data_IF_132153197959
#
_entry.id   IF_132153197959
#
_cell.length_a   1.000
_cell.length_b   1.000
_cell.length_c   1.000
_cell.angle_alpha   90.00
_cell.angle_beta   90.00
_cell.angle_gamma   90.00
#
_symmetry.space_group_name_H-M   'P 1'
#
loop_
_entity.id
_entity.type
_entity.pdbx_description
1 polymer ?
#
# COMPACT_ATOMS: atom_id res chain seq x y z
N UNK A 1 3.19 -31.38 27.56
CA UNK A 1 4.29 -30.43 28.45
C UNK A 1 3.70 -29.06 27.78
N UNK A 2 2.54 -28.53 28.35
CA UNK A 2 2.61 -27.16 28.06
C UNK A 2 3.41 -26.19 28.14
N UNK A 3 4.16 -26.02 27.07
CA UNK A 3 4.88 -24.52 27.10
C UNK A 3 4.57 -23.32 26.70
N UNK A 4 3.49 -22.63 27.67
CA UNK A 4 3.07 -21.42 27.45
C UNK A 4 4.17 -20.23 27.55
N UNK A 5 4.42 -19.99 26.37
CA UNK A 5 5.48 -18.30 26.08
C UNK A 5 4.72 -17.73 26.29
N UNK A 6 5.18 -17.61 27.55
CA UNK A 6 4.97 -16.06 28.76
C UNK A 6 5.32 -15.19 27.88
N UNK A 7 4.66 -14.11 27.21
CA UNK A 7 4.84 -12.96 26.59
C UNK A 7 5.30 -11.96 28.27
N UNK A 8 6.92 -11.89 28.19
CA UNK A 8 7.18 -10.55 28.98
C UNK A 8 6.47 -9.26 29.08
N UNK A 9 5.69 -8.97 30.45
CA UNK A 9 4.79 -7.49 29.92
C UNK A 9 5.79 -6.87 29.73
N UNK A 10 6.08 -6.03 28.51
CA UNK A 10 6.39 -4.57 28.03
C UNK A 10 6.07 -3.90 28.19
N UNK A 11 6.81 -3.01 28.79
CA UNK A 11 6.51 -1.63 29.95
C UNK A 11 5.89 -0.56 28.77
N UNK A 12 4.72 0.09 29.41
CA UNK A 12 3.87 0.24 28.16
C UNK A 12 4.34 1.72 27.69
N UNK A 13 5.25 2.28 28.19
CA UNK A 13 6.07 3.80 27.84
C UNK A 13 7.11 3.36 26.59
N UNK A 14 7.92 1.99 27.20
CA UNK A 14 8.86 1.69 25.94
C UNK A 14 8.37 0.87 24.71
N UNK A 15 7.48 0.93 24.61
CA UNK A 15 6.49 -0.01 23.37
C UNK A 15 6.49 1.34 22.75
N UNK A 16 5.46 2.43 23.05
CA UNK A 16 5.37 3.63 22.31
C UNK A 16 6.43 4.35 22.05
N UNK A 17 7.55 4.16 23.02
CA UNK A 17 9.06 4.97 22.29
C UNK A 17 9.47 4.31 21.07
N UNK A 18 8.95 2.91 20.81
CA UNK A 18 9.48 2.63 19.77
C UNK A 18 8.62 2.35 18.60
N UNK A 19 7.64 1.99 18.70
CA UNK A 19 6.48 2.82 17.41
C UNK A 19 6.61 4.21 16.80
N UNK A 20 7.14 5.43 17.44
CA UNK A 20 7.48 6.40 16.64
C UNK A 20 8.15 6.23 15.67
N UNK A 21 9.51 5.74 15.45
CA UNK A 21 10.40 5.20 14.42
C UNK A 21 9.99 4.38 13.60
N UNK A 22 9.29 3.42 14.05
CA UNK A 22 8.61 2.61 13.05
C UNK A 22 7.31 3.42 12.51
N UNK A 23 6.75 4.71 12.75
CA UNK A 23 5.64 5.22 12.35
C UNK A 23 6.65 6.15 10.94
N UNK A 24 7.15 6.48 11.30
CA UNK A 24 7.95 7.47 10.36
C UNK A 24 8.70 6.14 9.20
N UNK A 25 8.96 5.47 9.86
CA UNK A 25 9.43 3.90 8.26
C UNK A 25 7.56 4.42 7.44
N UNK A 26 6.92 4.34 7.80
CA UNK A 26 5.42 4.14 7.32
C UNK A 26 5.56 5.52 6.74
N UNK A 27 5.37 6.72 6.97
CA UNK A 27 5.72 8.00 5.88
C UNK A 27 6.65 7.98 4.71
N UNK A 28 8.04 7.28 5.21
CA UNK A 28 8.59 6.76 4.25
C UNK A 28 8.47 6.01 3.24
N UNK A 29 7.70 5.07 3.55
CA UNK A 29 6.99 3.80 2.61
C UNK A 29 6.12 4.59 1.67
N UNK A 30 5.63 5.86 2.08
CA UNK A 30 4.68 6.79 1.01
C UNK A 30 5.40 7.43 -0.37
N UNK A 31 6.78 7.50 0.00
CA UNK A 31 7.99 8.15 -1.00
C UNK A 31 7.53 7.34 -2.56
N UNK A 32 6.85 6.48 -2.05
CA UNK A 32 7.04 5.23 -3.86
C UNK A 32 5.76 5.82 -4.56
N UNK A 33 4.81 6.62 -3.63
CA UNK A 33 3.96 7.23 -4.72
C UNK A 33 4.37 8.63 -5.78
N UNK A 34 5.20 8.92 -5.46
CA UNK A 34 6.31 10.14 -6.47
C UNK A 34 5.87 9.65 -7.82
N UNK A 35 5.96 8.21 -8.13
CA UNK A 35 6.29 7.69 -9.10
C UNK A 35 4.98 7.89 -10.40
N UNK A 36 3.52 8.08 -9.82
CA UNK A 36 3.12 8.51 -10.42
C UNK A 36 2.57 9.67 -10.57
N UNK A 37 3.02 10.79 -9.77
CA UNK A 37 3.15 12.16 -9.96
C UNK A 37 3.95 12.10 -10.94
N UNK A 38 5.27 11.92 -10.84
CA UNK A 38 6.71 12.82 -11.36
C UNK A 38 6.60 11.62 -12.86
N UNK A 39 5.60 10.71 -13.54
CA UNK A 39 5.56 10.00 -14.81
C UNK A 39 4.93 11.67 -15.56
N UNK A 40 4.12 12.34 -15.67
CA UNK A 40 4.23 13.59 -16.51
C UNK A 40 5.12 14.13 -16.56
N UNK A 41 6.33 14.47 -15.62
CA UNK A 41 7.43 15.43 -16.03
C UNK A 41 8.42 14.41 -16.34
N UNK A 42 8.26 13.24 -15.88
CA UNK A 42 9.57 12.50 -17.17
C UNK A 42 8.82 12.07 -18.49
N UNK A 43 7.96 12.33 -18.81
CA UNK A 43 7.29 12.05 -19.99
C UNK A 43 7.68 13.18 -20.40
N UNK A 44 7.55 14.42 -20.30
CA UNK A 44 7.91 15.95 -20.75
C UNK A 44 9.33 15.78 -21.18
N UNK A 45 10.04 15.81 -19.98
CA UNK A 45 11.54 16.01 -19.92
C UNK A 45 12.04 15.19 -21.10
N UNK A 46 11.84 14.16 -21.52
CA UNK A 46 12.38 13.00 -22.52
C UNK A 46 11.49 12.93 -23.43
N UNK A 47 10.22 13.34 -23.67
CA UNK A 47 9.26 13.08 -25.13
C UNK A 47 8.67 12.44 -25.24
N UNK A 48 8.63 11.41 -24.58
CA UNK A 48 8.14 9.97 -24.58
C UNK A 48 6.52 10.21 -24.91
N UNK A 49 6.40 8.99 -25.25
CA UNK A 49 4.92 8.75 -25.54
C UNK A 49 3.90 8.26 -24.39
N UNK A 50 2.72 8.24 -24.85
CA UNK A 50 1.89 8.15 -23.41
C UNK A 50 1.77 6.56 -23.21
N UNK A 51 1.99 5.87 -23.77
CA UNK A 51 2.30 4.12 -23.89
C UNK A 51 3.60 4.25 -23.08
N UNK A 52 4.69 4.70 -23.42
CA UNK A 52 5.98 4.41 -22.60
C UNK A 52 5.78 4.46 -21.57
N UNK A 53 5.67 6.20 -21.18
CA UNK A 53 5.29 6.66 -20.13
C UNK A 53 4.34 5.76 -19.03
N UNK A 54 3.54 5.06 -19.19
CA UNK A 54 2.37 4.59 -18.66
C UNK A 54 2.87 3.24 -17.97
N UNK A 55 3.98 2.47 -18.49
CA UNK A 55 4.89 1.72 -18.07
C UNK A 55 5.41 2.07 -16.53
N UNK A 56 5.51 3.65 -16.44
CA UNK A 56 6.73 3.72 -15.63
C UNK A 56 5.97 3.53 -14.00
N UNK A 57 5.04 3.58 -13.63
CA UNK A 57 4.08 3.14 -12.22
C UNK A 57 4.24 1.45 -12.29
N UNK A 58 4.60 0.70 -13.33
CA UNK A 58 4.12 -0.69 -13.16
C UNK A 58 5.72 -1.08 -12.85
N UNK A 59 6.70 -0.49 -12.94
CA UNK A 59 7.96 -1.23 -12.66
C UNK A 59 8.13 -0.99 -11.23
N UNK A 60 6.94 -0.56 -10.40
CA UNK A 60 6.85 -0.78 -9.03
C UNK A 60 6.38 -2.26 -8.53
N UNK A 61 5.40 -2.29 -9.17
CA UNK A 61 4.63 -4.10 -8.90
C UNK A 61 5.18 -4.79 -9.70
N UNK A 62 6.16 -4.71 -10.55
CA UNK A 62 7.14 -5.77 -10.59
C UNK A 62 8.17 -6.40 -9.60
N UNK A 63 8.55 -5.36 -8.84
CA UNK A 63 9.50 -5.60 -7.83
C UNK A 63 8.95 -5.82 -6.89
N UNK A 64 7.60 -5.90 -6.62
CA UNK A 64 6.40 -6.58 -5.66
C UNK A 64 6.58 -7.64 -5.93
N UNK A 65 6.06 -8.39 -6.90
CA UNK A 65 6.14 -10.05 -7.39
C UNK A 65 7.63 -10.42 -6.79
N UNK A 66 8.47 -9.84 -7.63
CA UNK A 66 9.85 -10.05 -7.47
C UNK A 66 10.57 -10.54 -6.05
N UNK A 67 10.71 -9.42 -5.40
CA UNK A 67 11.44 -8.94 -4.07
C UNK A 67 10.81 -9.74 -2.89
N UNK A 68 9.61 -9.89 -2.77
CA UNK A 68 8.89 -9.74 -1.73
C UNK A 68 9.12 -10.90 -0.82
N UNK A 69 8.85 -12.45 -1.37
CA UNK A 69 9.10 -13.54 -0.70
C UNK A 69 10.64 -13.44 -0.42
N UNK A 70 11.93 -13.09 -1.61
CA UNK A 70 13.57 -12.78 -0.98
C UNK A 70 13.47 -12.47 0.03
N UNK A 71 12.77 -11.38 0.71
CA UNK A 71 12.84 -10.26 1.56
C UNK A 71 12.14 -10.90 2.65
N UNK A 72 11.35 -12.01 3.11
CA UNK A 72 10.18 -12.81 4.05
C UNK A 72 11.79 -13.91 4.16
N UNK A 73 12.29 -14.43 3.44
CA UNK A 73 13.75 -14.85 4.04
C UNK A 73 14.79 -14.43 4.39
N UNK A 74 14.76 -13.67 3.96
CA UNK A 74 16.08 -12.36 4.35
C UNK A 74 15.84 -12.15 5.81
N UNK A 75 14.38 -11.41 6.42
CA UNK A 75 14.08 -11.04 7.63
C UNK A 75 14.57 -12.65 8.45
N UNK A 76 14.55 -13.77 8.31
CA UNK A 76 15.27 -14.52 8.97
C UNK A 76 16.31 -14.82 9.01
N UNK A 77 17.05 -14.18 7.71
CA UNK A 77 18.52 -14.57 8.25
C UNK A 77 19.49 -13.15 9.14
N UNK A 78 18.78 -12.02 8.42
CA UNK A 78 19.09 -10.63 9.55
C UNK A 78 18.37 -9.76 10.22
N UNK A 79 17.12 -10.93 10.75
CA UNK A 79 16.18 -9.84 11.11
C UNK A 79 15.59 -8.77 10.61
N UNK A 80 14.29 -8.14 11.03
CA UNK A 80 13.15 -7.37 10.31
C UNK A 80 13.65 -6.07 10.71
N UNK A 81 14.39 -5.77 11.68
CA UNK A 81 14.79 -3.82 12.05
C UNK A 81 16.17 -4.07 11.32
N UNK A 82 16.99 -4.78 10.54
CA UNK A 82 17.86 -4.76 9.71
C UNK A 82 17.50 -4.86 8.32
N UNK A 83 16.55 -5.77 8.37
CA UNK A 83 15.59 -5.33 7.15
C UNK A 83 15.06 -4.40 6.32
N UNK A 84 14.62 -3.36 7.83
CA UNK A 84 13.84 -2.12 7.26
C UNK A 84 15.21 -0.91 7.02
N UNK A 85 15.97 -1.13 7.43
CA UNK A 85 17.11 -0.36 7.67
C UNK A 85 17.53 -0.03 6.39
N UNK A 86 17.55 -1.63 5.86
CA UNK A 86 18.39 -1.93 4.65
C UNK A 86 17.28 -1.35 3.39
N UNK A 87 16.08 -1.25 3.75
CA UNK A 87 14.97 -1.19 2.47
C UNK A 87 14.91 0.60 2.63
N UNK A 88 15.32 0.95 3.74
CA UNK A 88 15.97 3.15 3.64
C UNK A 88 16.90 3.05 3.24
N UNK A 89 18.03 2.12 3.19
CA UNK A 89 19.31 2.93 2.73
C UNK A 89 18.84 2.56 0.81
N UNK A 90 17.94 1.56 0.67
CA UNK A 90 17.62 2.01 -0.63
C UNK A 90 16.95 2.53 -1.12
N UNK A 91 16.09 3.31 -0.84
CA UNK A 91 14.91 4.13 -0.84
C UNK A 91 16.03 5.79 -0.75
N UNK A 92 16.83 5.86 0.30
CA UNK A 92 17.85 7.26 -0.15
C UNK A 92 18.23 6.63 -1.38
N UNK A 93 18.94 5.38 -1.66
CA UNK A 93 19.91 5.60 -3.03
C UNK A 93 18.98 6.00 -3.90
N UNK A 94 17.86 5.60 -4.04
CA UNK A 94 16.53 5.27 -5.01
C UNK A 94 16.50 7.24 -5.03
N UNK A 95 16.60 7.87 -4.22
CA UNK A 95 16.05 9.20 -3.94
C UNK A 95 17.25 10.51 -4.63
N UNK A 96 18.69 9.71 -4.51
CA UNK A 96 19.36 10.77 -4.81
C UNK A 96 20.03 10.41 -6.02
N UNK A 97 20.25 9.28 -6.75
CA UNK A 97 20.51 8.60 -7.83
C UNK A 97 19.61 9.66 -9.17
N UNK A 98 18.24 10.42 -9.35
CA UNK A 98 18.01 10.75 -9.98
C UNK A 98 18.54 12.39 -10.30
N UNK A 99 18.83 12.31 -9.14
CA UNK A 99 19.22 13.72 -8.93
C UNK A 99 20.78 13.98 -9.30
N UNK A 100 21.33 13.09 -9.12
CA UNK A 100 22.68 13.55 -9.86
C UNK A 100 23.34 13.49 -11.50
N UNK A 101 21.85 13.42 -12.10
CA UNK A 101 22.42 13.69 -13.77
C UNK A 101 20.57 13.70 -13.87
N UNK A 102 20.52 14.47 -15.62
CA UNK A 102 19.69 14.28 -16.54
C UNK A 102 19.20 13.34 -17.38
N UNK A 103 19.29 12.31 -17.12
CA UNK A 103 19.58 10.97 -17.69
C UNK A 103 18.38 10.14 -17.23
N UNK A 104 17.40 9.83 -18.58
CA UNK A 104 16.47 9.19 -18.52
C UNK A 104 16.48 7.50 -18.02
N UNK A 105 17.77 7.14 -17.98
CA UNK A 105 18.34 5.81 -17.20
C UNK A 105 19.03 5.88 -15.52
N UNK A 106 18.97 7.00 -15.29
CA UNK A 106 19.11 7.67 -13.89
C UNK A 106 17.54 7.37 -13.36
N UNK A 107 17.00 8.43 -14.00
CA UNK A 107 15.58 7.70 -13.61
C UNK A 107 14.78 6.38 -13.75
N UNK A 108 15.39 5.92 -13.88
CA UNK A 108 14.50 4.37 -14.32
C UNK A 108 15.42 3.46 -13.16
N UNK A 109 16.80 3.86 -13.29
CA UNK A 109 17.28 3.12 -12.08
C UNK A 109 17.04 3.61 -10.72
N UNK A 110 16.61 5.01 -10.62
CA UNK A 110 16.21 5.68 -9.52
C UNK A 110 14.39 4.80 -9.02
N UNK A 111 13.57 4.67 -10.39
CA UNK A 111 12.48 4.33 -9.66
C UNK A 111 12.64 2.86 -9.83
N UNK A 112 13.46 1.92 -10.51
CA UNK A 112 13.29 0.61 -9.60
C UNK A 112 13.94 0.72 -8.54
N UNK A 113 14.59 1.15 -7.88
CA UNK A 113 15.40 0.94 -6.67
C UNK A 113 14.64 1.52 -5.86
N UNK A 114 13.39 2.44 -5.73
CA UNK A 114 12.30 3.28 -5.17
C UNK A 114 11.32 1.84 -5.35
N UNK A 115 11.14 1.27 -6.00
CA UNK A 115 10.45 -0.28 -6.05
C UNK A 115 10.53 -1.15 -5.69
N UNK A 116 12.18 -1.52 -5.18
CA UNK A 116 12.38 -2.60 -5.02
C UNK A 116 12.87 -2.05 -3.04
N UNK A 117 12.92 -1.04 -2.95
CA UNK A 117 13.31 -0.31 -1.82
C UNK A 117 11.98 -0.52 -0.89
N UNK A 118 10.57 -0.35 -1.54
CA UNK A 118 9.50 -0.12 -0.76
C UNK A 118 8.71 -1.57 -0.76
N UNK A 119 9.06 -2.35 -1.89
CA UNK A 119 9.28 -4.09 -1.44
C UNK A 119 9.62 -4.62 -0.17
N UNK A 120 10.86 -4.26 0.10
CA UNK A 120 11.42 -4.45 1.39
C UNK A 120 11.10 -3.88 2.26
N UNK A 121 10.61 -2.37 2.07
CA UNK A 121 9.98 -1.82 3.47
C UNK A 121 8.75 -2.69 3.63
N UNK A 122 7.53 -2.88 2.84
CA UNK A 122 6.58 -3.46 3.08
C UNK A 122 6.61 -4.71 3.57
N UNK A 123 7.29 -5.18 3.19
CA UNK A 123 7.21 -6.94 3.55
C UNK A 123 7.47 -7.23 5.01
N UNK A 124 9.02 -6.33 5.64
CA UNK A 124 9.52 -6.45 6.84
C UNK A 124 8.86 -5.20 7.67
N UNK A 125 8.58 -4.16 7.65
CA UNK A 125 7.91 -2.87 8.82
C UNK A 125 6.69 -3.65 9.26
N UNK A 126 5.74 -4.47 8.51
CA UNK A 126 4.84 -4.79 9.02
C UNK A 126 4.36 -5.61 9.89
N UNK A 127 5.66 -6.98 9.94
CA UNK A 127 5.71 -7.91 10.98
C UNK A 127 6.95 -7.38 12.22
N UNK A 128 7.33 -6.23 11.34
CA UNK A 128 8.19 -5.41 12.70
C UNK A 128 7.34 -4.97 13.84
N UNK A 129 5.92 -4.64 13.55
CA UNK A 129 5.21 -3.73 14.01
C UNK A 129 4.50 -4.95 15.40
N UNK A 130 4.15 -6.32 14.49
CA UNK A 130 3.93 -7.42 15.05
C UNK A 130 4.76 -8.13 16.56
N UNK A 131 6.07 -7.33 16.76
CA UNK A 131 7.06 -7.47 17.60
C UNK A 131 6.68 -6.76 18.93
N UNK A 132 5.84 -5.33 18.49
CA UNK A 132 5.95 -4.23 19.62
C UNK A 132 4.61 -4.25 19.74
N UNK A 133 3.40 -4.83 18.99
CA UNK A 133 2.23 -5.03 19.46
C UNK A 133 1.36 -6.39 19.46
N UNK A 134 0.51 -6.23 20.67
CA UNK A 134 0.19 -7.55 20.81
C UNK A 134 -1.32 -7.29 19.58
N UNK A 135 -1.79 -8.69 19.32
CA UNK A 135 -2.36 -9.37 18.47
C UNK A 135 -3.34 -8.72 18.12
N UNK A 136 -4.35 -8.39 19.30
CA UNK A 136 -5.76 -7.68 18.87
C UNK A 136 -5.58 -6.48 18.84
N UNK A 137 -4.48 -5.50 18.76
CA UNK A 137 -3.80 -4.07 18.60
C UNK A 137 -3.42 -4.29 17.08
N UNK A 138 -3.00 -5.04 16.62
CA UNK A 138 -2.06 -5.08 15.77
C UNK A 138 -2.80 -4.40 14.13
N UNK A 139 -4.04 -5.41 13.88
CA UNK A 139 -4.88 -4.57 12.80
C UNK A 139 -4.73 -2.71 12.75
N UNK A 140 -5.76 -2.25 13.93
CA UNK A 140 -5.26 -1.34 14.51
C UNK A 140 -4.20 -0.40 14.13
N UNK A 141 -3.09 -1.15 14.62
CA UNK A 141 -1.81 -0.06 14.64
C UNK A 141 -1.22 0.33 13.10
N UNK A 142 -1.29 -1.20 12.39
CA UNK A 142 -1.12 -1.28 10.71
C UNK A 142 -2.52 -0.14 10.29
N UNK A 143 -3.47 -0.31 10.28
CA UNK A 143 -4.18 0.56 9.60
C UNK A 143 -3.98 2.12 10.24
N UNK A 144 -3.44 2.64 11.04
CA UNK A 144 -2.41 4.04 11.57
C UNK A 144 -1.50 3.90 10.64
N UNK A 145 -0.57 3.25 10.74
CA UNK A 145 0.71 3.38 9.84
C UNK A 145 0.44 3.09 8.38
N UNK A 146 -0.75 2.60 7.69
CA UNK A 146 -1.07 2.94 6.79
C UNK A 146 -1.60 4.68 6.40
N UNK A 147 -2.32 5.10 7.80
CA UNK A 147 -2.55 6.37 7.53
C UNK A 147 -1.19 7.62 7.55
N UNK A 148 -0.52 6.97 8.38
CA UNK A 148 0.84 7.74 8.76
C UNK A 148 1.46 8.06 6.45
N UNK A 149 1.60 6.52 6.07
CA UNK A 149 2.30 6.59 4.67
C UNK A 149 1.29 6.91 3.56
N UNK A 150 -0.03 7.35 4.17
CA UNK A 150 -1.05 7.93 2.89
C UNK A 150 -1.04 9.74 3.23
N UNK A 151 -0.49 10.09 4.25
CA UNK A 151 -0.30 11.16 4.27
C UNK A 151 1.10 11.43 3.69
N UNK A 152 2.18 10.89 3.57
CA UNK A 152 3.52 10.83 2.73
C UNK A 152 2.95 11.36 1.37
N UNK A 153 1.78 10.29 0.96
CA UNK A 153 2.09 10.28 -0.37
C UNK A 153 0.64 11.35 -0.76
N UNK A 154 -0.33 11.56 0.03
CA UNK A 154 -1.06 13.17 -0.16
C UNK A 154 0.01 14.27 -0.32
N UNK A 155 1.15 14.54 0.12
CA UNK A 155 2.01 15.43 0.14
C UNK A 155 2.87 15.28 -1.05
N UNK A 156 2.77 14.34 -1.66
CA UNK A 156 3.83 14.22 -3.21
C UNK A 156 3.74 14.98 -4.03
N UNK A 157 2.37 14.92 -4.48
CA UNK A 157 1.61 15.95 -5.67
C UNK A 157 2.06 17.84 -5.29
N UNK A 158 1.99 17.86 -4.01
CA UNK A 158 2.32 19.54 -3.65
C UNK A 158 3.45 19.38 -3.67
N UNK A 159 4.62 18.21 -3.53
CA UNK A 159 6.03 18.77 -3.03
C UNK A 159 6.82 18.65 -4.88
N UNK A 160 6.35 17.95 -5.85
CA UNK A 160 6.70 17.80 -6.86
C UNK A 160 6.41 19.24 -7.79
N UNK A 161 4.96 19.75 -7.59
CA UNK A 161 4.65 21.05 -7.93
C UNK A 161 5.17 22.01 -7.20
N UNK A 162 5.87 21.55 -6.35
CA UNK A 162 6.37 23.16 -5.29
C UNK A 162 7.89 23.22 -6.26
N UNK A 163 8.59 22.16 -6.35
CA UNK A 163 10.10 21.66 -6.54
C UNK A 163 9.84 22.39 -8.34
N UNK A 164 8.72 21.87 -9.12
CA UNK A 164 8.49 22.61 -10.98
C UNK A 164 8.35 24.21 -10.59
N UNK A 165 7.87 24.51 -9.65
CA UNK A 165 7.45 25.56 -9.83
C UNK A 165 8.58 26.63 -8.97
N UNK A 166 9.82 25.63 -8.51
CA UNK A 166 10.98 26.78 -7.58
C UNK A 166 10.14 27.38 -6.41
N UNK A 167 8.94 26.91 -5.93
CA UNK A 167 9.04 27.54 -4.07
C UNK A 167 9.25 26.49 -3.37
N UNK A 168 10.21 25.17 -3.68
CA UNK A 168 11.02 25.23 -2.52
C UNK A 168 12.95 24.92 -2.99
N UNK A 169 13.53 24.85 -1.96
CA UNK A 169 14.92 24.85 -2.83
C UNK A 169 15.58 23.18 -3.23
N UNK A 170 15.38 24.04 -5.07
CA UNK A 170 15.86 23.00 -5.83
C UNK A 170 17.26 22.46 -6.66
N UNK A 171 17.93 23.75 -5.91
CA UNK A 171 19.31 23.62 -6.42
C UNK A 171 19.15 23.19 -7.81
N UNK A 172 18.55 23.67 -8.75
CA UNK A 172 18.62 23.81 -9.86
C UNK A 172 18.24 22.27 -10.64
N UNK A 173 17.51 21.71 -9.83
CA UNK A 173 17.12 20.24 -10.61
C UNK A 173 15.24 20.37 -10.90
N UNK A 174 14.69 21.29 -10.27
CA UNK A 174 13.19 21.15 -11.06
C UNK A 174 12.96 20.69 -10.13
N UNK A 175 11.82 19.84 -10.86
CA UNK A 175 10.80 18.69 -10.10
C UNK A 175 11.39 18.01 -9.19
N UNK A 176 12.84 17.17 -9.54
CA UNK A 176 13.50 16.51 -8.53
C UNK A 176 13.65 17.12 -7.21
N UNK A 177 14.13 18.51 -7.11
CA UNK A 177 14.39 18.85 -5.93
C UNK A 177 13.93 18.80 -4.41
N UNK A 178 12.40 18.26 -5.03
CA UNK A 178 11.72 17.45 -3.41
C UNK A 178 12.42 15.89 -3.51
N UNK A 179 12.73 15.61 -3.84
CA UNK A 179 13.56 14.15 -3.45
C UNK A 179 14.63 14.11 -3.01
N UNK A 180 15.09 15.19 -2.77
CA UNK A 180 16.64 15.90 -2.19
C UNK A 180 16.17 15.37 -0.55
N UNK A 181 14.57 16.06 0.07
CA UNK A 181 14.18 16.58 1.31
C UNK A 181 13.44 14.54 1.62
N UNK A 182 13.07 14.50 0.50
CA UNK A 182 12.97 12.75 1.10
C UNK A 182 13.93 11.82 1.63
N UNK A 183 15.12 12.02 0.46
CA UNK A 183 16.48 11.62 0.96
C UNK A 183 16.44 12.19 2.28
N UNK A 184 16.73 13.14 3.15
CA UNK A 184 17.06 13.38 4.47
C UNK A 184 16.10 12.81 4.97
N UNK A 185 14.98 13.10 5.04
CA UNK A 185 13.34 12.32 6.17
C UNK A 185 14.41 10.79 6.04
N UNK A 186 14.35 10.11 4.96
CA UNK A 186 14.81 8.69 4.22
C UNK A 186 16.26 8.14 5.70
N UNK A 187 17.26 9.18 5.23
CA UNK A 187 18.31 9.48 6.23
C UNK A 187 18.08 9.25 7.35
N UNK A 188 17.58 10.64 7.96
CA UNK A 188 16.44 10.55 9.36
C UNK A 188 16.15 9.20 10.14
N UNK A 189 15.13 8.79 9.02
CA UNK A 189 14.53 7.38 9.42
C UNK A 189 15.22 6.24 10.22
N UNK A 190 16.78 6.07 8.87
CA UNK A 190 17.97 5.24 9.45
C UNK A 190 18.15 5.79 10.66
N UNK A 191 19.04 6.49 11.21
CA UNK A 191 19.63 7.11 12.13
C UNK A 191 18.67 6.53 13.39
N UNK A 192 17.14 7.21 13.36
CA UNK A 192 16.57 6.99 14.57
C UNK A 192 15.96 5.92 14.27
N UNK A 193 16.03 4.79 14.09
CA UNK A 193 15.34 3.64 13.73
C UNK A 193 16.67 2.47 14.38
N UNK A 194 17.66 3.05 13.72
CA UNK A 194 19.47 2.36 14.06
C UNK A 194 19.87 2.65 15.59
N UNK A 195 19.22 3.66 16.10
CA UNK A 195 19.43 3.88 17.34
C UNK A 195 18.26 3.19 18.62
N UNK A 196 17.00 2.92 18.20
CA UNK A 196 15.39 2.41 18.81
C UNK A 196 16.40 1.06 18.85
N UNK A 197 16.48 0.25 20.06
CA UNK A 197 16.87 -0.72 21.05
C UNK A 197 15.09 -1.46 20.38
N UNK A 198 15.22 -2.43 19.29
CA UNK A 198 13.93 -3.26 19.08
C UNK A 198 14.49 -4.80 19.77
N UNK A 199 13.86 -5.76 20.59
CA UNK A 199 14.49 -6.97 20.57
C UNK A 199 13.56 -7.77 19.34
N UNK A 200 14.29 -8.79 18.64
CA UNK A 200 13.63 -9.46 17.54
C UNK A 200 13.56 -11.08 18.31
N UNK A 201 12.84 -11.51 18.03
CA UNK A 201 12.99 -13.38 18.21
C UNK A 201 13.44 -13.69 16.57
N UNK A 202 14.52 -14.31 16.33
CA UNK A 202 15.21 -14.80 15.57
C UNK A 202 14.24 -16.24 15.18
N UNK A 203 13.90 -16.76 13.96
CA UNK A 203 13.70 -18.28 13.47
C UNK A 203 14.97 -19.05 13.90
N UNK A 204 14.40 -20.39 13.79
CA UNK A 204 15.68 -21.64 14.10
C UNK A 204 15.89 -21.74 12.61
N UNK A 205 14.97 -21.33 11.93
CA UNK A 205 15.44 -22.20 10.43
C UNK A 205 15.58 -21.00 9.73
N UNK A 206 16.36 -21.06 8.15
CA UNK A 206 15.99 -20.37 7.27
C UNK A 206 15.26 -20.84 6.39
N UNK A 207 14.74 -20.38 5.90
CA UNK A 207 13.19 -21.22 5.15
C UNK A 207 13.71 -20.78 3.25
N UNK A 208 13.45 -21.50 2.39
CA UNK A 208 13.90 -21.40 1.75
C UNK A 208 12.76 -20.73 0.45
N UNK A 209 12.61 -20.61 -1.05
CA UNK A 209 11.59 -20.15 -2.02
C UNK A 209 10.46 -20.71 -1.64
N UNK A 210 10.69 -22.16 -1.72
CA UNK A 210 9.72 -23.18 -2.09
C UNK A 210 9.03 -23.40 -1.26
N UNK A 211 9.63 -23.32 0.49
CA UNK A 211 8.83 -23.62 1.11
C UNK A 211 7.93 -22.48 1.72
N UNK A 212 8.46 -21.22 1.39
CA UNK A 212 7.35 -20.07 1.50
C UNK A 212 6.41 -20.16 0.29
N UNK A 213 6.56 -20.13 -0.92
CA UNK A 213 5.49 -20.26 -1.81
C UNK A 213 4.75 -21.70 -1.35
N UNK A 214 5.00 -23.04 -0.73
CA UNK A 214 4.63 -23.83 -0.52
C UNK A 214 3.27 -23.53 0.30
N UNK A 215 3.67 -22.40 1.37
CA UNK A 215 2.25 -21.97 2.68
C UNK A 215 0.98 -21.49 1.64
N UNK A 216 1.18 -21.02 0.34
CA UNK A 216 0.16 -21.13 -0.46
C UNK A 216 -0.74 -22.05 -0.32
N UNK A 217 -0.57 -23.34 -0.06
CA UNK A 217 -1.01 -24.61 0.12
C UNK A 217 -1.82 -24.83 1.44
N UNK A 218 -1.73 -23.50 1.89
CA UNK A 218 -2.72 -23.45 2.74
C UNK A 218 -3.95 -22.74 2.69
N UNK A 219 -4.94 -23.23 2.85
CA UNK A 219 -6.25 -22.37 1.97
C UNK A 219 -6.72 -21.35 2.76
N UNK A 220 -6.12 -20.92 3.77
CA UNK A 220 -6.12 -19.58 4.66
C UNK A 220 -5.53 -18.52 4.31
N UNK A 221 -4.15 -19.15 3.94
CA UNK A 221 -3.07 -18.58 3.53
C UNK A 221 -3.34 -17.76 1.93
N UNK A 222 -3.49 -18.50 1.66
CA UNK A 222 -4.22 -18.58 0.02
C UNK A 222 -5.27 -17.95 -0.19
N UNK A 223 -6.22 -17.78 0.70
CA UNK A 223 -7.52 -16.86 0.48
C UNK A 223 -7.02 -15.43 1.30
N UNK A 224 -6.29 -14.98 2.12
CA UNK A 224 -5.19 -13.94 2.12
C UNK A 224 -5.16 -13.04 1.17
N UNK A 225 -4.13 -13.90 0.22
CA UNK A 225 -3.17 -13.84 -0.67
C UNK A 225 -4.42 -13.28 -1.73
N UNK A 226 -5.36 -13.85 -1.98
CA UNK A 226 -6.20 -13.60 -3.03
C UNK A 226 -6.70 -12.29 -2.50
N UNK A 227 -6.87 -12.17 -0.78
CA UNK A 227 -7.83 -11.11 -0.54
C UNK A 227 -7.13 -9.43 -0.65
N UNK A 228 -5.85 -9.90 -0.22
CA UNK A 228 -4.48 -9.10 -0.74
C UNK A 228 -4.60 -8.38 -2.07
N UNK A 229 -4.63 -9.19 -3.27
CA UNK A 229 -4.38 -8.93 -4.43
C UNK A 229 -5.69 -8.71 -5.03
N UNK A 230 -7.11 -8.67 -4.78
CA UNK A 230 -8.47 -8.17 -4.74
C UNK A 230 -8.38 -6.69 -4.50
N UNK A 231 -7.88 -6.28 -3.21
CA UNK A 231 -7.34 -5.10 -2.55
C UNK A 231 -7.05 -4.21 -3.22
N UNK A 232 -6.13 -4.64 -3.47
CA UNK A 232 -5.08 -3.60 -4.02
C UNK A 232 -5.18 -3.68 -6.37
N UNK A 233 -6.12 -4.58 -6.58
CA UNK A 233 -6.79 -4.68 -7.38
C UNK A 233 -7.81 -3.39 -7.59
N UNK A 234 -8.61 -3.27 -6.53
CA UNK A 234 -9.67 -2.96 -6.17
C UNK A 234 -9.20 -1.32 -6.77
N UNK A 235 -8.06 -0.72 -5.40
CA UNK A 235 -7.78 0.29 -5.34
C UNK A 235 -7.23 0.96 -6.00
N UNK A 236 -6.33 0.39 -7.29
CA UNK A 236 -5.29 0.86 -8.55
C UNK A 236 -6.79 1.00 -9.41
N UNK A 237 -7.55 -0.20 -9.57
CA UNK A 237 -8.90 0.21 -10.64
C UNK A 237 -9.47 1.51 -10.63
N UNK A 238 -10.38 1.41 -9.27
CA UNK A 238 -10.92 2.71 -8.46
C UNK A 238 -9.64 3.91 -9.04
N UNK A 239 -8.94 4.17 -8.87
CA UNK A 239 -8.01 5.36 -8.95
C UNK A 239 -7.76 5.74 -10.35
N UNK A 240 -7.37 4.33 -11.28
CA UNK A 240 -7.01 4.76 -12.49
C UNK A 240 -8.65 4.81 -13.50
N UNK A 241 -9.24 4.31 -13.48
CA UNK A 241 -10.50 4.24 -14.16
C UNK A 241 -11.74 5.56 -13.39
N UNK A 242 -11.66 5.92 -12.11
CA UNK A 242 -12.47 6.97 -11.35
C UNK A 242 -13.07 7.90 -12.56
N UNK A 243 -12.00 8.67 -13.32
CA UNK A 243 -11.88 9.66 -13.75
C UNK A 243 -13.17 8.88 -15.09
N UNK A 244 -12.53 7.78 -15.95
CA UNK A 244 -13.34 7.73 -16.57
C UNK A 244 -14.88 7.32 -16.38
N UNK A 245 -15.46 6.56 -15.53
CA UNK A 245 -16.47 5.83 -14.66
C UNK A 245 -17.13 7.71 -14.80
N UNK A 246 -16.74 8.60 -14.52
CA UNK A 246 -17.77 9.97 -15.00
C UNK A 246 -17.75 10.72 -15.81
N UNK A 247 -16.64 10.44 -16.98
CA UNK A 247 -16.45 11.13 -18.11
C UNK A 247 -17.99 10.03 -19.18
N UNK A 248 -17.40 8.84 -18.85
CA UNK A 248 -18.63 7.92 -19.48
C UNK A 248 -19.82 8.21 -19.59
N UNK A 249 -20.13 8.34 -18.03
CA UNK A 249 -21.18 8.12 -17.36
C UNK A 249 -22.44 9.81 -17.86
N UNK A 250 -21.24 10.47 -17.93
CA UNK A 250 -22.10 12.01 -17.81
C UNK A 250 -21.41 12.82 -19.32
N UNK A 251 -20.92 12.52 -19.92
CA UNK A 251 -19.94 12.82 -21.29
C UNK A 251 -19.31 13.88 -21.26
N UNK A 252 -18.72 14.04 -20.53
CA UNK A 252 -17.61 14.81 -19.65
C UNK A 252 -15.88 14.91 -20.53
N UNK A 253 -15.50 16.32 -20.76
CA UNK A 253 -13.94 15.93 -21.17
C UNK A 253 -13.27 15.78 -20.12
N UNK A 254 -11.89 14.71 -20.39
CA UNK A 254 -11.09 15.29 -19.25
C UNK A 254 -10.35 15.95 -18.30
N UNK A 255 -10.23 17.18 -18.99
CA UNK A 255 -10.03 18.33 -18.38
C UNK A 255 -11.00 18.70 -17.31
N UNK A 256 -12.39 18.71 -17.44
CA UNK A 256 -13.30 19.61 -16.79
C UNK A 256 -13.17 18.93 -14.60
N UNK A 257 -13.20 20.34 -14.36
CA UNK A 257 -12.71 20.19 -12.83
C UNK A 257 -13.25 18.93 -12.11
N UNK A 258 -15.21 18.64 -12.51
CA UNK A 258 -15.49 17.66 -11.68
C UNK A 258 -14.93 16.28 -11.95
N UNK A 259 -13.74 16.32 -13.28
CA UNK A 259 -13.23 14.54 -13.62
C UNK A 259 -12.07 14.94 -13.12
N UNK A 260 -11.45 15.77 -12.61
CA UNK A 260 -10.05 16.10 -12.24
C UNK A 260 -10.32 15.82 -11.02
N UNK A 261 -11.35 16.51 -9.86
CA UNK A 261 -11.60 15.90 -8.73
C UNK A 261 -11.76 14.79 -7.84
N UNK A 262 -12.14 14.01 -9.08
CA UNK A 262 -12.38 12.17 -9.09
C UNK A 262 -11.21 11.67 -7.96
N UNK A 263 -10.44 12.19 -8.54
CA UNK A 263 -8.56 11.32 -7.71
C UNK A 263 -8.70 11.48 -6.56
N UNK A 264 -9.03 12.91 -6.26
CA UNK A 264 -8.71 13.42 -4.73
C UNK A 264 -9.93 13.08 -4.29
N UNK A 265 -11.22 13.33 -4.57
CA UNK A 265 -11.97 12.68 -3.82
C UNK A 265 -11.63 11.16 -3.30
N UNK A 266 -11.13 10.34 -4.17
CA UNK A 266 -10.74 8.72 -3.91
C UNK A 266 -9.73 9.17 -2.91
N UNK A 267 -9.13 9.44 -2.74
CA UNK A 267 -7.59 9.61 -1.71
C UNK A 267 -7.99 10.74 -0.16
N UNK A 268 -8.99 11.67 -0.39
CA UNK A 268 -9.41 12.37 0.95
C UNK A 268 -10.34 11.31 1.83
N UNK A 269 -11.42 10.33 0.88
CA UNK A 269 -12.11 9.23 1.64
C UNK A 269 -11.15 8.27 2.00
N UNK A 270 -9.79 7.48 1.44
CA UNK A 270 -9.18 6.84 1.46
C UNK A 270 -8.29 7.24 3.31
N UNK A 271 -8.18 8.03 3.26
CA UNK A 271 -7.48 9.17 4.37
C UNK A 271 -8.31 9.60 5.49
N UNK A 272 -9.30 9.78 5.54
CA UNK A 272 -10.38 9.72 6.18
C UNK A 272 -10.48 8.50 6.65
N UNK A 273 -10.88 7.10 5.98
CA UNK A 273 -10.78 5.87 6.59
C UNK A 273 -9.94 5.11 7.06
N UNK A 274 -8.75 5.45 6.72
CA UNK A 274 -7.37 4.84 7.30
C UNK A 274 -7.85 5.19 8.74
N UNK A 275 -7.81 6.63 8.60
CA UNK A 275 -7.43 7.26 10.03
C UNK A 275 -8.84 6.70 11.38
N UNK A 276 -10.16 7.00 10.57
CA UNK A 276 -11.03 6.39 11.90
C UNK A 276 -11.01 4.80 11.66
N UNK A 277 -10.62 4.47 10.98
CA UNK A 277 -10.76 3.18 11.29
C UNK A 277 -9.35 2.38 11.68
N UNK A 278 -8.63 3.45 12.20
CA UNK A 278 -7.59 2.65 13.09
C UNK A 278 -8.23 2.82 14.25
N UNK A 279 -8.80 4.20 14.81
CA UNK A 279 -9.80 3.81 16.13
C UNK A 279 -11.33 2.77 16.03
N UNK A 280 -12.34 2.90 15.17
CA UNK A 280 -13.01 1.77 14.96
C UNK A 280 -12.38 0.28 15.36
N UNK A 281 -11.19 -0.06 14.89
CA UNK A 281 -10.58 -1.48 14.63
C UNK A 281 -10.38 -1.89 16.52
N UNK A 282 -10.39 -0.91 17.43
CA UNK A 282 -10.51 -0.91 18.44
C UNK A 282 -11.49 -1.11 19.59
N UNK A 283 -12.90 -0.70 19.05
CA UNK A 283 -13.75 -0.55 19.49
C UNK A 283 -14.77 -1.97 19.06
N UNK A 284 -14.81 -2.22 17.56
CA UNK A 284 -15.45 -3.47 16.91
C UNK A 284 -14.65 -4.32 16.60
N UNK A 285 -15.19 -5.55 16.57
CA UNK A 285 -14.50 -6.77 15.89
C UNK A 285 -13.98 -6.68 14.39
N UNK A 286 -12.86 -6.90 13.87
CA UNK A 286 -11.96 -7.13 12.73
C UNK A 286 -13.13 -7.40 11.48
N UNK A 287 -13.93 -9.07 11.89
CA UNK A 287 -15.10 -9.16 10.96
C UNK A 287 -16.04 -8.70 11.04
N UNK A 288 -16.55 -7.56 11.69
CA UNK A 288 -17.70 -6.68 11.74
C UNK A 288 -17.21 -5.51 10.80
N UNK A 289 -16.51 -4.63 10.73
CA UNK A 289 -15.92 -3.74 10.26
C UNK A 289 -15.25 -4.30 8.70
N UNK A 290 -14.79 -5.38 8.56
CA UNK A 290 -14.48 -5.80 7.41
C UNK A 290 -16.13 -5.72 6.70
N UNK A 291 -16.99 -6.29 7.29
CA UNK A 291 -18.45 -7.03 6.46
C UNK A 291 -18.56 -5.32 6.34
N UNK A 292 -18.85 -4.31 6.91
CA UNK A 292 -19.13 -2.86 6.66
C UNK A 292 -18.47 -2.32 5.47
N UNK A 293 -17.03 -2.26 5.75
CA UNK A 293 -16.35 -1.72 4.54
C UNK A 293 -16.84 -2.85 3.22
N UNK A 294 -17.04 -3.88 3.19
CA UNK A 294 -17.46 -4.94 1.53
C UNK A 294 -18.54 -4.32 1.53
N UNK A 295 -19.78 -4.22 2.20
CA UNK A 295 -21.10 -3.53 2.15
C UNK A 295 -21.11 -1.88 1.55
N UNK A 296 -20.16 -1.34 1.94
CA UNK A 296 -20.02 0.25 1.44
C UNK A 296 -19.40 0.29 -0.10
N UNK A 297 -18.67 -0.88 -0.45
CA UNK A 297 -18.27 -0.89 -1.80
C UNK A 297 -19.14 -2.12 -2.21
N UNK A 298 -19.92 -2.74 -2.37
CA UNK A 298 -21.36 -2.67 -3.00
C UNK A 298 -21.73 -1.86 -3.31
N UNK A 299 -21.86 -1.01 -2.36
CA UNK A 299 -23.02 -0.01 -2.50
C UNK A 299 -22.84 1.08 -3.84
N UNK A 300 -21.32 1.31 -4.05
CA UNK A 300 -20.78 1.60 -4.59
C UNK A 300 -20.74 1.16 -5.90
N UNK A 301 -20.63 -0.45 -6.11
CA UNK A 301 -20.79 -0.54 -7.31
C UNK A 301 -22.15 -0.66 -7.91
N UNK A 302 -23.33 -1.13 -7.03
CA UNK A 302 -24.51 -0.54 -7.54
C UNK A 302 -24.93 1.02 -7.94
N UNK A 303 -24.33 2.14 -7.65
CA UNK A 303 -24.40 3.38 -8.00
C UNK A 303 -23.91 3.56 -9.57
N UNK A 304 -22.53 2.63 -9.62
CA UNK A 304 -21.17 2.94 -10.46
C UNK A 304 -22.92 2.07 -11.92
N UNK A 305 -23.65 1.30 -11.69
CA UNK A 305 -23.94 0.85 -12.30
C UNK A 305 -25.18 0.96 -12.64
N UNK A 306 -26.16 2.09 -12.15
CA UNK A 306 -27.37 2.29 -12.11
C UNK A 306 -27.47 3.94 -12.43
N UNK A 307 -26.27 5.04 -11.56
CA UNK A 307 -26.22 6.01 -11.92
C UNK A 307 -25.76 6.79 -12.64
N UNK A 308 -26.35 8.27 -12.99
CA UNK A 308 -25.47 8.88 -13.99
C UNK A 308 -25.30 10.19 -13.49
N UNK A 309 -25.65 10.84 -12.06
CA UNK A 309 -25.14 12.15 -11.57
C UNK A 309 -24.10 12.27 -11.20
N UNK A 310 -23.89 13.35 -11.01
CA UNK A 310 -22.00 14.05 -10.42
C UNK A 310 -21.81 13.23 -9.08
N UNK A 311 -22.66 13.85 -7.97
CA UNK A 311 -23.36 13.65 -6.88
C UNK A 311 -22.99 11.74 -6.14
N UNK A 312 -23.76 11.21 -7.20
CA UNK A 312 -24.09 9.82 -6.99
C UNK A 312 -22.77 8.77 -7.07
N UNK A 313 -21.63 9.70 -8.48
CA UNK A 313 -21.15 8.79 -8.97
C UNK A 313 -20.24 9.42 -7.98
N UNK A 314 -19.84 10.43 -7.25
CA UNK A 314 -18.70 11.02 -6.45
C UNK A 314 -19.20 9.90 -5.22
N UNK A 315 -20.54 9.80 -4.43
CA UNK A 315 -20.58 9.44 -3.54
C UNK A 315 -20.36 7.79 -3.40
N UNK A 316 -20.55 7.02 -4.84
CA UNK A 316 -19.83 5.67 -5.12
C UNK A 316 -18.49 5.83 -5.01
N UNK A 317 -17.09 7.13 -5.58
CA UNK A 317 -15.71 6.63 -5.25
C UNK A 317 -15.36 7.04 -3.83
N UNK A 318 -16.30 7.94 -3.30
CA UNK A 318 -16.16 7.93 -1.58
C UNK A 318 -16.35 6.36 -0.64
N UNK A 319 -17.41 5.68 -1.09
CA UNK A 319 -17.64 4.88 -0.31
C UNK A 319 -16.91 3.55 -0.85
N UNK A 320 -16.39 3.69 -2.04
CA UNK A 320 -14.98 3.01 -2.48
C UNK A 320 -13.37 3.69 -1.57
N UNK A 321 -13.05 4.69 -1.83
CA UNK A 321 -11.95 5.23 -0.91
C UNK A 321 -12.39 5.11 0.38
N UNK A 322 -12.83 4.78 1.15
CA UNK A 322 -13.19 4.66 2.91
C UNK A 322 -13.53 3.35 2.69
N UNK A 323 -14.27 2.42 1.92
CA UNK A 323 -14.46 0.59 2.34
C UNK A 323 -13.15 0.13 2.15
N UNK A 324 -12.48 0.46 0.95
CA UNK A 324 -11.34 -0.21 0.88
C UNK A 324 -10.41 0.01 1.95
N UNK A 325 -10.02 1.46 2.42
CA UNK A 325 -9.49 1.96 3.13
C UNK A 325 -8.26 0.65 4.14
N UNK A 326 -8.86 -0.29 4.71
CA UNK A 326 -8.50 -0.80 6.11
C UNK A 326 -8.65 -2.34 5.38
N UNK A 327 -8.96 -2.53 4.65
CA UNK A 327 -8.74 -4.36 4.15
C UNK A 327 -7.55 -4.27 3.86
N UNK A 328 -7.02 -4.43 4.06
CA UNK A 328 -5.28 -4.33 3.27
C UNK A 328 -4.72 -4.93 5.31
N UNK A 329 -5.09 -3.93 6.07
CA UNK A 329 -4.54 -4.09 7.49
C UNK A 329 -5.24 -5.18 8.20
N UNK A 330 -6.40 -5.42 7.97
CA UNK A 330 -7.06 -6.76 8.35
C UNK A 330 -6.56 -7.68 7.49
N UNK A 331 -6.87 -7.94 6.85
CA UNK A 331 -6.34 -9.47 5.46
C UNK A 331 -4.87 -9.62 6.53
N UNK A 332 -3.95 -8.61 6.17
CA UNK A 332 -2.43 -9.08 5.96
C UNK A 332 -2.50 -9.22 7.99
N UNK A 333 -2.89 -8.59 8.98
CA UNK A 333 -2.89 -9.01 10.34
C UNK A 333 -3.46 -10.39 10.32
N UNK A 334 -4.63 -10.84 10.14
CA UNK A 334 -4.99 -12.47 9.55
C UNK A 334 -4.40 -13.03 9.31
N UNK A 335 -3.42 -12.57 8.26
CA UNK A 335 -2.36 -13.75 7.42
C UNK A 335 -1.62 -14.20 8.54
N UNK A 336 -0.64 -12.93 9.18
CA UNK A 336 0.27 -13.45 9.55
C UNK A 336 0.34 -13.97 11.17
N UNK A 337 -1.09 -13.73 11.99
CA UNK A 337 -1.37 -14.34 12.59
C UNK A 337 -1.75 -15.93 12.57
N UNK A 338 -2.13 -16.32 11.41
CA UNK A 338 -2.37 -17.50 11.12
C UNK A 338 -1.55 -18.68 11.35
N UNK A 339 0.07 -17.83 11.23
CA UNK A 339 1.36 -18.87 10.81
C UNK A 339 2.21 -18.12 12.15
N UNK A 340 1.99 -18.18 13.06
CA UNK A 340 3.04 -17.60 14.06
C UNK A 340 4.36 -17.13 14.04
N UNK A 341 5.08 -19.20 13.73
CA UNK A 341 5.92 -19.14 12.68
C UNK A 341 7.06 -18.88 12.12
N UNK A 342 6.17 -18.49 10.80
CA UNK A 342 6.36 -18.93 9.78
C UNK A 342 5.81 -16.96 9.30
N UNK A 343 5.69 -16.00 10.04
CA UNK A 343 5.40 -14.95 10.08
C UNK A 343 5.90 -13.76 8.63
N UNK A 344 7.21 -13.78 8.78
CA UNK A 344 7.85 -13.72 7.58
C UNK A 344 7.92 -14.03 6.09
N UNK A 345 7.91 -15.08 6.29
CA UNK A 345 7.40 -15.66 4.50
C UNK A 345 5.65 -15.30 4.51
N UNK A 346 4.71 -15.26 4.93
CA UNK A 346 3.34 -15.29 4.90
C UNK A 346 4.04 -13.67 4.93
N UNK A 347 4.06 -12.70 5.69
CA UNK A 347 4.34 -11.32 4.93
C UNK A 347 4.77 -11.00 3.77
N UNK A 348 5.84 -12.16 3.16
CA UNK A 348 6.53 -11.88 1.86
C UNK A 348 5.61 -12.34 0.91
N UNK A 349 4.64 -13.32 1.04
CA UNK A 349 3.16 -13.67 0.20
C UNK A 349 2.07 -12.42 0.12
N UNK A 350 2.36 -11.91 1.27
CA UNK A 350 1.28 -10.69 1.17
C UNK A 350 1.34 -9.94 0.16
N UNK A 351 2.45 -9.51 0.68
CA UNK A 351 3.40 -8.16 -0.01
C UNK A 351 3.64 -8.65 -1.57
N UNK A 352 4.05 -9.98 -1.68
CA UNK A 352 3.40 -10.19 -3.21
C UNK A 352 2.34 -10.36 -4.35
N UNK A 353 1.44 -10.46 -3.51
CA UNK A 353 0.05 -10.42 -3.71
C UNK A 353 -0.59 -8.56 -4.36
N UNK A 354 0.58 -7.70 -4.07
CA UNK A 354 0.02 -6.07 -4.39
C UNK A 354 0.45 -6.39 -6.12
N UNK A 355 0.79 -7.59 -6.39
CA UNK A 355 0.22 -7.12 -8.25
C UNK A 355 -0.53 -7.31 -8.90
N UNK A 356 -1.92 -7.78 -7.70
CA UNK A 356 -3.26 -7.32 -7.99
C UNK A 356 -3.60 -6.57 -8.94
N UNK A 357 -2.94 -5.45 -8.21
CA UNK A 357 -2.95 -3.95 -9.49
C UNK A 357 -2.42 -3.55 -10.10
N UNK A 358 -1.26 -4.07 -10.95
CA UNK A 358 -0.95 -4.59 -11.87
C UNK A 358 -2.50 -5.69 -13.24
N UNK A 359 -2.57 -6.56 -12.56
CA UNK A 359 -3.31 -7.31 -13.00
C UNK A 359 -4.74 -6.90 -13.58
N UNK A 360 -5.22 -6.32 -12.33
CA UNK A 360 -6.32 -6.38 -12.22
C UNK A 360 -6.84 -4.28 -13.50
N UNK A 361 -6.04 -3.16 -13.57
CA UNK A 361 -5.62 -2.39 -14.44
C UNK A 361 -5.52 -3.38 -15.84
N UNK A 362 -4.79 -4.59 -16.45
CA UNK A 362 -4.50 -5.17 -17.53
C UNK A 362 -6.11 -5.70 -18.23
N UNK A 363 -6.86 -6.56 -16.71
CA UNK A 363 -8.28 -6.94 -16.66
C UNK A 363 -8.65 -6.18 -17.49
N UNK A 364 -9.28 -4.57 -16.63
CA UNK A 364 -10.22 -3.83 -16.50
C UNK A 364 -10.23 -3.11 -17.67
N UNK A 365 -8.59 -3.11 -18.83
CA UNK A 365 -8.25 -2.71 -19.94
C UNK A 365 -8.92 -3.18 -21.31
N UNK A 366 -8.58 -4.53 -20.97
CA UNK A 366 -9.25 -5.75 -21.84
C UNK A 366 -11.06 -5.85 -21.53
N UNK A 367 -11.48 -5.86 -20.86
CA UNK A 367 -12.97 -5.62 -20.34
C UNK A 367 -13.45 -4.47 -20.87
N UNK A 368 -13.03 -3.49 -20.95
CA UNK A 368 -13.35 -1.60 -21.24
C UNK A 368 -13.74 -2.24 -22.91
N UNK A 369 -12.45 -3.10 -23.50
CA UNK A 369 -12.73 -2.75 -25.13
C UNK A 369 -13.80 -4.00 -25.23
N UNK A 370 -13.53 -4.71 -24.97
CA UNK A 370 -14.63 -5.92 -25.16
C UNK A 370 -15.93 -5.59 -25.00
N UNK A 371 -16.33 -5.15 -23.99
CA UNK A 371 -17.85 -4.70 -23.37
C UNK A 371 -17.67 -3.18 -24.05
N UNK A 372 -17.39 -2.56 -24.97
CA UNK A 372 -17.23 -1.13 -25.37
C UNK A 372 -17.50 0.21 -24.66
N UNK A 373 -17.27 -0.16 -23.35
CA UNK A 373 -17.31 1.13 -22.41
C UNK A 373 -16.84 0.54 -21.03
N UNK A 374 -16.97 1.34 -19.89
CA UNK A 374 -16.95 1.72 -18.70
C UNK A 374 -17.37 0.26 -17.68
N UNK A 375 -18.56 -0.33 -18.15
CA UNK A 375 -19.66 -1.22 -17.52
C UNK A 375 -18.30 -2.46 -17.30
N UNK A 376 -17.26 -3.14 -18.53
CA UNK A 376 -16.61 -4.04 -18.60
C UNK A 376 -15.57 -3.92 -17.21
N UNK A 377 -15.12 -2.68 -17.16
CA UNK A 377 -14.05 -1.97 -15.92
C UNK A 377 -14.89 -2.37 -14.39
N UNK A 378 -16.07 -1.78 -14.49
CA UNK A 378 -16.82 -1.87 -13.34
C UNK A 378 -17.00 -3.32 -12.87
N UNK A 379 -17.31 -4.07 -13.73
CA UNK A 379 -17.52 -5.90 -13.75
C UNK A 379 -16.61 -6.38 -12.95
N UNK A 380 -14.97 -6.10 -13.54
CA UNK A 380 -13.90 -6.28 -12.89
C UNK A 380 -13.89 -5.82 -11.31
N UNK A 381 -13.94 -4.67 -10.97
CA UNK A 381 -13.93 -4.62 -10.00
C UNK A 381 -14.65 -4.77 -9.26
N UNK A 382 -16.09 -5.39 -9.12
CA UNK A 382 -17.12 -5.58 -9.04
C UNK A 382 -16.66 -7.72 -8.34
N UNK A 383 -16.36 -8.00 -9.12
CA UNK A 383 -15.57 -9.20 -9.39
C UNK A 383 -14.85 -9.33 -7.66
N UNK A 384 -13.46 -8.66 -7.49
CA UNK A 384 -12.74 -8.55 -6.31
C UNK A 384 -13.67 -8.38 -4.99
N UNK A 385 -14.82 -7.21 -5.31
CA UNK A 385 -15.64 -7.18 -4.59
C UNK A 385 -16.11 -7.91 -3.49
N UNK A 386 -16.80 -8.74 -4.88
CA UNK A 386 -17.76 -10.20 -4.25
C UNK A 386 -16.80 -10.99 -3.37
N UNK A 387 -15.41 -11.20 -3.93
CA UNK A 387 -14.77 -12.04 -3.63
C UNK A 387 -14.05 -11.56 -2.27
N UNK A 388 -13.57 -10.40 -1.89
CA UNK A 388 -13.92 -9.84 -0.46
C UNK A 388 -15.20 -10.07 0.66
N UNK A 389 -16.38 -10.08 0.03
CA UNK A 389 -17.55 -10.54 0.41
C UNK A 389 -17.44 -11.80 1.17
N UNK A 390 -16.98 -12.62 0.10
CA UNK A 390 -16.97 -14.09 0.39
C UNK A 390 -16.07 -14.36 1.76
N UNK A 391 -14.78 -13.71 1.57
CA UNK A 391 -13.87 -13.61 2.38
C UNK A 391 -14.02 -13.46 3.51
N UNK A 392 -15.10 -12.61 3.65
CA UNK A 392 -15.80 -11.86 5.15
C UNK A 392 -16.06 -13.28 5.89
N UNK A 393 -16.67 -14.03 5.08
CA UNK A 393 -16.95 -15.25 5.94
C UNK A 393 -16.00 -16.15 6.97
N UNK A 394 -14.38 -16.18 6.15
CA UNK A 394 -13.43 -16.43 6.78
C UNK A 394 -12.67 -15.86 7.79
N UNK A 395 -12.93 -14.41 7.87
CA UNK A 395 -12.44 -13.60 9.08
C UNK A 395 -12.63 -14.03 10.61
N UNK A 396 -11.59 -14.31 11.37
CA UNK A 396 -11.56 -14.66 12.53
C UNK A 396 -12.66 -13.36 13.27
N UNK A 397 -13.24 -13.34 14.29
CA UNK A 397 -13.78 -12.37 15.40
C UNK A 397 -12.48 -12.09 16.12
N UNK A 398 -12.00 -11.15 15.83
CA UNK A 398 -10.90 -10.47 16.43
C UNK A 398 -11.20 -9.35 17.16
N UNK A 399 -11.35 -9.00 18.76
CA UNK A 399 -11.83 -7.67 19.13
C UNK A 399 -10.30 -7.21 20.10
N UNK A 400 -10.42 -6.02 20.05
CA UNK A 400 -9.18 -5.75 20.93
C UNK A 400 -9.66 -5.81 22.80
N UNK A 401 -8.70 -6.13 23.31
CA UNK A 401 -9.50 -6.18 24.90
C UNK A 401 -9.84 -5.18 25.23
N UNK A 402 -10.94 -4.80 25.94
CA UNK A 402 -11.66 -3.79 26.64
C UNK A 402 -10.34 -3.49 27.81
N UNK A 403 -9.88 -2.05 28.02
CA UNK A 403 -8.75 -2.38 28.84
C UNK A 403 -9.30 -1.25 30.06
#
# INVERSE_FOLDING_TARGET
MDASVKSLPMDKKSSLMQLVPVMLCFFAMGFVDLIGTAKDYVQNDFNMSESLAGWLPSIVFFWFFVISVPTGILMNKIGRKKTVLLSLIVTTAALIIPICGNSLALIIIGFCLLGIGNAIMQTSLNPLVSNLISNDKLASTLTFGQFIKAIASAMTPLMVAWGASEMIPTFGHGWKGFMAIYAIISFLSIAILAATPIKEEKPDKASSIVECIKLLGSPFVFLCFIGIFCHVGIDVGVNTYGKKIIMDALNLAPHEEVVVFTTTLYFIFRLSGTFIGAFLLRLMSQKLFFFISVLLMIGAMVIFFSCTSVAAIYTGIALVGFGNSNIFAIVFSQAIESKPTERNEVSGLMIMGLVGGAAFSGVMGYAYDLFGGIGGAIAVISVGVLYLLFFTTRIRKVTAAAE
#
